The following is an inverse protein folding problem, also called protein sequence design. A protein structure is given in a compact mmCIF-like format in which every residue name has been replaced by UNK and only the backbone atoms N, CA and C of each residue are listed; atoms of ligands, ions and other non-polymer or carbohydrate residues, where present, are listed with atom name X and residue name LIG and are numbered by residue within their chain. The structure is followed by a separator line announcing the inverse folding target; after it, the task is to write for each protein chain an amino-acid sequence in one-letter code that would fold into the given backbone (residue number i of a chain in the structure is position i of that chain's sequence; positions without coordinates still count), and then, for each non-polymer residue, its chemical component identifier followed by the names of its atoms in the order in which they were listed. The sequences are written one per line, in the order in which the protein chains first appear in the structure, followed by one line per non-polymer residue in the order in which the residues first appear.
data_IF_895759280172
#
_entry.id   IF_895759280172
#
_cell.length_a   1.000
_cell.length_b   1.000
_cell.length_c   1.000
_cell.angle_alpha   90.00
_cell.angle_beta   90.00
_cell.angle_gamma   90.00
#
_symmetry.space_group_name_H-M   'P 1'
#
loop_
_entity.id
_entity.type
_entity.pdbx_description
1 polymer ?
#
# COMPACT_ATOMS: atom_id res chain seq x y z
N UNK A 1 14.16 -0.20 10.65
CA UNK A 1 13.01 -0.07 9.88
C UNK A 1 13.35 0.06 8.75
N UNK A 2 14.69 0.52 7.92
CA UNK A 2 15.17 1.12 6.65
C UNK A 2 15.37 -0.26 5.97
N UNK A 3 16.69 -1.06 6.77
CA UNK A 3 16.69 -2.43 6.44
C UNK A 3 16.05 -3.27 5.95
N UNK A 4 15.03 -3.32 7.11
CA UNK A 4 13.87 -4.49 6.61
C UNK A 4 13.11 -4.33 5.38
N UNK A 5 12.99 -2.64 5.30
CA UNK A 5 11.99 -2.56 3.78
C UNK A 5 12.96 -2.77 2.49
N UNK A 6 14.42 -2.37 2.75
CA UNK A 6 15.28 -2.52 1.54
C UNK A 6 15.42 -4.04 1.64
N UNK A 7 15.71 -5.06 2.79
CA UNK A 7 16.04 -6.19 2.32
C UNK A 7 14.89 -6.86 1.55
N UNK A 8 13.30 -6.55 1.86
CA UNK A 8 11.80 -7.35 1.70
C UNK A 8 11.81 -6.36 -0.08
N UNK A 9 12.41 -5.23 -0.46
CA UNK A 9 12.46 -4.65 -1.67
C UNK A 9 13.43 -5.67 -3.02
N UNK A 10 14.28 -5.74 -2.21
CA UNK A 10 15.52 -6.99 -2.72
C UNK A 10 14.92 -7.99 -3.39
N UNK A 11 14.33 -8.76 -2.15
CA UNK A 11 13.25 -10.17 -2.25
C UNK A 11 12.43 -10.00 -3.56
N UNK A 12 12.03 -8.92 -3.30
CA UNK A 12 10.47 -8.36 -4.17
C UNK A 12 11.00 -8.53 -5.79
N UNK A 13 11.85 -7.70 -5.86
CA UNK A 13 12.98 -7.54 -6.69
C UNK A 13 13.03 -8.85 -7.98
N UNK A 14 13.85 -9.82 -6.86
CA UNK A 14 14.30 -11.16 -7.51
C UNK A 14 13.23 -11.91 -7.45
N UNK A 15 12.19 -11.89 -6.70
CA UNK A 15 10.87 -13.09 -7.22
C UNK A 15 10.14 -12.48 -8.68
N UNK A 16 10.32 -11.28 -8.60
CA UNK A 16 9.58 -10.66 -10.15
C UNK A 16 11.18 -10.52 -11.67
N UNK A 17 11.70 -11.13 -10.79
CA UNK A 17 12.72 -10.95 -12.21
C UNK A 17 12.71 -12.77 -12.59
N UNK A 18 12.86 -13.25 -11.25
CA UNK A 18 13.21 -14.72 -11.87
C UNK A 18 11.89 -15.69 -11.94
N UNK A 19 10.56 -14.93 -11.37
CA UNK A 19 9.35 -15.43 -10.91
C UNK A 19 8.06 -15.11 -11.51
N UNK A 20 8.03 -14.77 -12.83
CA UNK A 20 7.33 -13.64 -13.80
C UNK A 20 5.60 -14.05 -13.64
N UNK A 21 5.57 -15.92 -13.40
CA UNK A 21 4.14 -15.86 -13.40
C UNK A 21 3.75 -16.17 -12.08
N UNK A 22 4.71 -15.69 -10.89
CA UNK A 22 4.03 -15.60 -10.07
C UNK A 22 3.13 -15.21 -9.26
N UNK A 23 2.22 -15.57 -8.39
CA UNK A 23 0.79 -15.70 -7.83
C UNK A 23 0.66 -14.24 -7.56
N UNK A 24 -0.77 -13.05 -8.05
CA UNK A 24 -0.73 -11.95 -7.89
C UNK A 24 -0.65 -11.64 -6.04
N UNK A 25 -1.11 -12.42 -5.32
CA UNK A 25 -0.96 -12.17 -4.00
C UNK A 25 -0.58 -12.23 -3.69
N UNK A 26 1.12 -12.80 -4.08
CA UNK A 26 2.58 -12.69 -3.30
C UNK A 26 3.07 -11.50 -3.77
N UNK A 27 2.98 -10.75 -4.48
CA UNK A 27 3.36 -9.44 -4.84
C UNK A 27 2.65 -8.51 -4.24
N UNK A 28 0.68 -8.15 -4.09
CA UNK A 28 0.15 -7.57 -2.91
C UNK A 28 0.44 -8.11 -1.94
N UNK A 29 0.79 -9.21 -1.06
CA UNK A 29 0.82 -9.30 0.13
C UNK A 29 2.85 -8.72 0.42
N UNK A 30 3.70 -8.66 -0.46
CA UNK A 30 5.04 -7.77 -0.35
C UNK A 30 4.69 -6.24 0.25
N UNK A 31 3.94 -5.74 -0.66
CA UNK A 31 3.46 -4.77 -1.23
C UNK A 31 3.16 -4.09 0.19
N UNK A 32 2.02 -4.87 0.36
CA UNK A 32 0.86 -4.37 1.85
C UNK A 32 2.20 -4.64 2.89
N UNK A 33 2.86 -5.60 3.16
CA UNK A 33 3.65 -5.79 4.39
C UNK A 33 5.04 -5.11 4.28
N UNK A 34 5.86 -4.23 3.17
CA UNK A 34 6.05 -2.85 3.03
C UNK A 34 5.77 -2.37 3.97
N UNK A 35 4.61 -1.73 3.61
CA UNK A 35 3.88 -0.63 4.16
C UNK A 35 2.84 -0.69 5.52
N UNK A 36 2.87 -1.59 6.44
CA UNK A 36 2.63 -2.46 7.77
C UNK A 36 3.36 -2.37 8.26
N UNK A 37 4.88 -1.81 8.05
CA UNK A 37 6.04 -1.87 8.96
C UNK A 37 5.78 -0.47 9.48
N UNK A 38 4.94 0.29 9.16
CA UNK A 38 4.63 1.75 10.01
C UNK A 38 4.13 1.55 11.01
N UNK A 39 3.58 0.53 11.31
CA UNK A 39 2.95 0.08 13.04
C UNK A 39 4.44 -0.04 14.48
N UNK A 40 5.19 -0.70 13.57
CA UNK A 40 6.12 -0.72 13.97
C UNK A 40 6.85 0.81 14.92
N UNK A 41 6.36 1.81 14.44
CA UNK A 41 7.25 2.88 14.44
C UNK A 41 5.94 3.79 14.62
N UNK A 42 4.50 3.11 14.71
CA UNK A 42 3.51 4.08 15.48
C UNK A 42 3.23 4.88 16.48
N UNK A 43 3.81 4.31 17.58
CA UNK A 43 4.18 5.07 18.96
C UNK A 43 4.76 6.27 18.79
N UNK A 44 6.05 6.22 18.10
CA UNK A 44 6.57 7.41 17.93
C UNK A 44 5.95 8.58 17.15
N UNK A 45 5.51 7.78 15.90
CA UNK A 45 4.83 9.01 14.96
C UNK A 45 3.68 9.93 15.81
N UNK A 46 3.00 9.22 16.34
CA UNK A 46 1.93 10.07 17.67
C UNK A 46 2.30 10.80 18.11
N UNK A 47 3.84 10.68 18.87
CA UNK A 47 4.33 12.00 19.65
C UNK A 47 4.73 12.98 18.97
N UNK A 48 4.91 12.41 17.96
CA UNK A 48 5.84 13.68 16.44
C UNK A 48 5.08 13.77 15.48
N UNK A 49 3.42 13.83 15.31
CA UNK A 49 3.01 14.38 14.46
C UNK A 49 1.36 14.77 14.68
N UNK A 50 0.82 16.10 14.40
CA UNK A 50 -0.23 16.37 14.43
C UNK A 50 -1.28 15.47 13.81
N UNK A 51 -2.59 15.20 15.03
CA UNK A 51 -3.41 13.85 14.95
C UNK A 51 -4.70 13.74 13.31
N UNK A 52 -4.17 15.27 12.95
CA UNK A 52 -4.56 14.99 11.24
C UNK A 52 -3.97 14.52 10.74
N UNK A 53 -2.08 14.44 10.89
CA UNK A 53 -1.88 13.96 9.84
C UNK A 53 -1.49 12.35 9.64
N UNK A 54 -1.92 11.68 10.82
CA UNK A 54 -1.93 10.28 11.47
C UNK A 54 -3.01 9.88 11.01
N UNK A 55 -4.09 10.78 10.91
CA UNK A 55 -5.58 10.42 10.20
C UNK A 55 -5.22 9.91 8.71
N UNK A 56 -4.48 11.01 7.71
CA UNK A 56 -3.77 10.87 6.45
C UNK A 56 -3.45 9.27 6.00
N UNK A 57 -2.45 9.38 7.26
CA UNK A 57 -1.69 7.97 6.95
C UNK A 57 -2.36 6.91 7.34
N UNK A 58 -3.10 6.73 8.44
CA UNK A 58 -4.23 5.77 8.82
C UNK A 58 -5.21 5.49 7.49
N UNK A 59 -5.81 6.76 6.74
CA UNK A 59 -6.51 6.28 5.63
C UNK A 59 -6.16 5.67 4.30
N UNK A 60 -4.72 6.16 4.34
CA UNK A 60 -3.57 6.43 3.26
C UNK A 60 -3.81 4.73 3.16
N UNK A 61 -3.05 4.03 4.24
CA UNK A 61 -2.33 2.78 4.80
C UNK A 61 -4.21 1.74 4.67
N UNK A 62 -5.18 2.26 5.02
CA UNK A 62 -6.68 1.33 4.74
C UNK A 62 -6.66 1.40 3.36
N UNK A 63 -6.83 2.70 2.64
CA UNK A 63 -7.14 2.62 1.19
C UNK A 63 -6.31 1.79 0.55
N UNK A 64 -4.78 1.56 0.91
CA UNK A 64 -3.83 0.77 0.17
C UNK A 64 -4.37 -0.88 0.26
N UNK A 65 -4.73 -1.09 1.76
CA UNK A 65 -4.58 -2.68 1.69
C UNK A 65 -5.82 -2.64 0.99
N UNK A 66 -7.40 -1.87 1.41
CA UNK A 66 -8.60 -2.69 0.60
C UNK A 66 -7.94 -2.90 -0.72
N UNK A 67 -7.70 -1.85 -1.76
CA UNK A 67 -7.35 -1.51 -2.54
C UNK A 67 -6.02 -3.53 -3.21
N UNK A 68 -5.27 -3.63 -2.18
CA UNK A 68 -4.53 -4.93 -2.23
C UNK A 68 -4.77 -5.80 -2.26
N UNK A 69 -6.15 -5.78 -1.41
CA UNK A 69 -7.48 -7.25 -0.87
C UNK A 69 -8.16 -7.51 -2.37
N UNK A 70 -8.44 -6.56 -2.83
CA UNK A 70 -9.48 -6.54 -4.02
C UNK A 70 -8.51 -7.26 -5.39
N UNK A 71 -7.21 -6.51 -5.52
CA UNK A 71 -6.48 -7.21 -6.61
C UNK A 71 -5.93 -8.52 -5.96
N UNK A 72 -5.71 -8.79 -4.79
CA UNK A 72 -5.16 -10.20 -4.64
C UNK A 72 -6.45 -11.43 -4.56
N UNK A 73 -7.57 -10.71 -4.68
CA UNK A 73 -8.81 -11.59 -4.77
C UNK A 73 -9.56 -11.78 -5.69
N UNK A 74 -9.41 -10.74 -6.51
CA UNK A 74 -9.66 -10.44 -8.04
C UNK A 74 -11.05 -10.27 -7.94
N UNK A 75 -11.65 -9.75 -7.16
CA UNK A 75 -13.28 -9.16 -6.74
C UNK A 75 -13.34 -8.21 -6.32
N UNK A 76 -14.55 -7.08 -6.51
CA UNK A 76 -15.44 -7.98 -7.64
C UNK A 76 -15.04 -7.64 -8.36
N UNK A 77 -15.56 -9.02 -9.25
CA UNK A 77 -15.39 -9.21 -10.78
C UNK A 77 -17.03 -7.87 -11.13
N UNK A 78 -16.42 -6.85 -11.95
CA UNK A 78 -17.58 -5.75 -12.48
C UNK A 78 -17.96 -6.42 -13.65
N UNK A 79 -19.18 -6.24 -14.16
CA UNK A 79 -19.45 -6.71 -15.51
C UNK A 79 -19.21 -5.39 -16.49
N UNK A 80 -18.09 -5.04 -16.50
CA UNK A 80 -18.10 -3.90 -17.32
C UNK A 80 -17.00 -4.58 -18.16
N UNK A 81 -16.92 -3.99 -19.64
CA UNK A 81 -15.69 -4.38 -20.09
C UNK A 81 -14.52 -3.79 -20.08
N UNK A 82 -14.74 -2.15 -19.75
CA UNK A 82 -13.80 -1.36 -19.63
C UNK A 82 -12.95 -1.15 -18.01
N UNK A 83 -14.21 -2.03 -16.83
CA UNK A 83 -13.93 -1.57 -15.76
C UNK A 83 -14.18 -3.11 -14.71
N UNK A 84 -13.08 -3.79 -14.19
CA UNK A 84 -13.20 -4.90 -13.12
C UNK A 84 -12.03 -4.47 -12.39
N UNK A 85 -11.88 -5.48 -11.30
CA UNK A 85 -11.08 -5.39 -9.77
C UNK A 85 -10.08 -4.42 -10.43
N UNK A 86 -9.64 -4.52 -11.35
CA UNK A 86 -8.31 -3.44 -11.57
C UNK A 86 -7.81 -2.15 -11.82
N UNK A 87 -8.91 -1.91 -12.27
CA UNK A 87 -9.20 -0.72 -12.26
C UNK A 87 -9.50 0.19 -11.11
N UNK A 88 -10.62 -1.12 -10.67
CA UNK A 88 -11.25 -0.06 -8.86
C UNK A 88 -9.78 -0.40 -7.88
N UNK A 89 -9.12 -1.43 -8.15
CA UNK A 89 -7.34 -1.63 -7.24
C UNK A 89 -6.62 -0.14 -7.79
N UNK A 90 -6.56 0.16 -8.64
CA UNK A 90 -6.16 1.74 -9.20
C UNK A 90 -6.40 2.99 -8.31
N UNK A 91 -7.71 3.05 -8.38
CA UNK A 91 -8.26 3.91 -7.92
C UNK A 91 -8.72 4.12 -6.38
N UNK A 92 -8.24 3.10 -6.01
CA UNK A 92 -7.62 2.87 -4.17
C UNK A 92 -5.96 2.92 -4.04
N UNK A 93 -5.50 2.84 -4.70
CA UNK A 93 -3.88 3.34 -4.86
C UNK A 93 -3.68 4.98 -5.04
N UNK A 94 -4.38 5.24 -6.09
CA UNK A 94 -4.42 6.51 -6.37
C UNK A 94 -4.91 7.25 -5.27
N UNK A 95 -6.44 7.19 -4.95
CA UNK A 95 -6.19 7.60 -3.45
C UNK A 95 -5.63 7.44 -1.74
N UNK A 96 -5.02 6.28 -1.97
CA UNK A 96 -3.80 6.18 -1.02
C UNK A 96 -2.89 6.71 -0.74
N UNK A 97 -1.94 6.68 -2.57
CA UNK A 97 -0.99 7.99 -2.50
C UNK A 97 -1.67 9.20 -2.20
N UNK A 98 -2.78 9.64 -2.66
CA UNK A 98 -3.41 10.99 -2.81
C UNK A 98 -3.33 11.19 -1.00
N UNK A 99 -3.93 10.72 -0.32
CA UNK A 99 -3.51 10.54 1.18
C UNK A 99 -2.08 10.86 1.66
N UNK A 100 -1.22 9.97 1.43
CA UNK A 100 0.25 10.48 1.58
C UNK A 100 0.77 11.27 1.47
N UNK A 101 0.49 11.77 0.10
CA UNK A 101 0.92 13.18 -0.20
C UNK A 101 -0.19 14.38 0.56
N UNK A 102 -0.39 14.20 0.67
CA UNK A 102 -1.32 15.58 1.71
C UNK A 102 -0.94 15.34 3.27
N UNK A 103 -0.53 13.75 3.29
CA UNK A 103 0.25 13.77 4.89
C UNK A 103 2.00 14.86 4.64
N UNK A 104 2.33 13.81 3.74
CA UNK A 104 3.97 14.71 3.46
C UNK A 104 3.49 16.48 3.25
N UNK A 105 3.01 17.00 2.68
CA UNK A 105 2.80 18.26 2.33
C UNK A 105 2.63 18.94 3.25
N UNK A 106 1.49 18.56 3.79
CA UNK A 106 0.80 19.49 5.18
C UNK A 106 1.64 19.38 6.31
N UNK A 107 2.40 18.60 6.70
CA UNK A 107 2.64 17.52 8.56
C UNK A 107 4.29 17.30 8.28
N UNK A 108 4.87 17.23 7.08
CA UNK A 108 6.22 16.86 7.21
C UNK A 108 6.94 18.19 6.52
N UNK A 109 6.85 18.53 5.23
CA UNK A 109 7.66 19.34 4.21
C UNK A 109 7.32 20.96 5.08
#
# INVERSE_FOLDING_TARGET
LLFVVWSITIIGAFIKIFWINAPRWVSAGLYLGMGWLSIFVFLPLVKSMAPSGLFWLSLGGILYTVGGIIYGLKKPNIDKPWFGFHELFHLFVLAGTFCHFMMMYFYIA
#
